data_IF_391769554109
#
_entry.id   IF_391769554109
#
_cell.length_a   1.000
_cell.length_b   1.000
_cell.length_c   1.000
_cell.angle_alpha   90.00
_cell.angle_beta   90.00
_cell.angle_gamma   90.00
#
_symmetry.space_group_name_H-M   'P 1'
#
loop_
_entity.id
_entity.type
_entity.pdbx_description
1 polymer ?
#
# COMPACT_ATOMS: atom_id res chain seq x y z
N UNK A 1 -6.12 -5.40 -68.56
CA UNK A 1 -5.43 -6.17 -68.08
C UNK A 1 -5.42 -6.11 -66.53
N UNK A 2 -5.54 -6.77 -65.40
CA UNK A 2 -5.86 -5.93 -64.33
C UNK A 2 -4.21 -6.94 -63.41
N UNK A 3 -3.07 -5.70 -62.91
CA UNK A 3 -2.43 -6.68 -62.34
C UNK A 3 -2.47 -6.90 -60.98
N UNK A 4 -3.46 -7.88 -60.47
CA UNK A 4 -3.29 -8.02 -59.01
C UNK A 4 -2.15 -7.79 -58.56
N UNK A 5 -1.74 -6.90 -57.59
CA UNK A 5 -0.72 -6.71 -56.77
C UNK A 5 -0.82 -8.15 -55.45
N UNK A 6 0.04 -8.76 -55.52
CA UNK A 6 0.26 -9.81 -54.14
C UNK A 6 0.15 -9.14 -53.10
N UNK A 7 -0.10 -9.83 -52.39
CA UNK A 7 -0.96 -9.50 -51.03
C UNK A 7 0.31 -9.14 -50.13
N UNK A 8 1.22 -8.47 -50.00
CA UNK A 8 2.07 -7.93 -49.32
C UNK A 8 1.67 -8.58 -47.78
N UNK A 9 2.70 -9.14 -46.81
CA UNK A 9 2.55 -9.61 -45.53
C UNK A 9 1.54 -9.02 -45.11
N UNK A 10 0.62 -9.16 -44.45
CA UNK A 10 0.12 -7.84 -43.65
C UNK A 10 0.03 -8.65 -42.03
N UNK A 11 -0.16 -10.08 -42.06
CA UNK A 11 0.28 -10.96 -40.68
C UNK A 11 1.93 -9.86 -40.54
N UNK A 12 2.74 -9.47 -40.78
CA UNK A 12 3.94 -9.14 -40.13
C UNK A 12 3.58 -7.66 -39.16
N UNK A 13 2.98 -6.70 -39.77
CA UNK A 13 2.57 -5.60 -39.86
C UNK A 13 1.70 -5.37 -38.35
N UNK A 14 1.15 -6.49 -38.25
CA UNK A 14 -0.03 -6.95 -36.93
C UNK A 14 0.90 -6.94 -35.77
N UNK A 15 1.39 -8.14 -36.16
CA UNK A 15 2.71 -8.36 -34.77
C UNK A 15 3.60 -7.58 -34.64
N UNK A 16 4.20 -7.15 -35.51
CA UNK A 16 5.14 -5.85 -35.02
C UNK A 16 4.41 -4.46 -34.25
N UNK A 17 3.26 -3.80 -34.26
CA UNK A 17 2.35 -3.41 -33.75
C UNK A 17 2.02 -4.14 -32.28
N UNK A 18 1.79 -5.29 -32.26
CA UNK A 18 1.39 -5.75 -31.19
C UNK A 18 2.83 -5.83 -30.26
N UNK A 19 3.92 -6.16 -30.43
CA UNK A 19 5.14 -6.21 -29.90
C UNK A 19 5.61 -4.77 -29.43
N UNK A 20 5.15 -3.81 -30.27
CA UNK A 20 5.46 -2.34 -29.87
C UNK A 20 4.94 -1.40 -28.84
N UNK A 21 3.23 -2.35 -29.15
CA UNK A 21 2.17 -1.92 -28.08
C UNK A 21 2.41 -2.39 -26.46
N UNK A 22 2.46 -3.81 -26.53
CA UNK A 22 3.09 -4.67 -25.38
C UNK A 22 4.15 -4.06 -24.79
N UNK A 23 5.29 -3.30 -25.46
CA UNK A 23 6.76 -2.84 -24.80
C UNK A 23 6.21 -1.83 -24.29
N UNK A 24 5.43 -1.22 -24.95
CA UNK A 24 4.84 0.25 -24.59
C UNK A 24 4.14 0.18 -23.40
N UNK A 25 3.31 -0.97 -23.18
CA UNK A 25 2.47 -0.93 -21.74
C UNK A 25 3.66 -1.27 -20.69
N UNK A 26 4.60 -2.25 -20.83
CA UNK A 26 5.21 -2.38 -20.16
C UNK A 26 6.12 -1.17 -19.85
N UNK A 27 6.39 -0.48 -20.32
CA UNK A 27 7.29 0.55 -19.59
C UNK A 27 6.10 1.85 -18.88
N UNK A 28 4.71 1.87 -19.53
CA UNK A 28 3.86 2.87 -18.33
C UNK A 28 4.23 1.93 -16.99
N UNK A 29 3.51 0.41 -17.32
CA UNK A 29 3.79 -0.03 -16.15
C UNK A 29 5.29 -0.10 -14.96
N UNK A 30 6.43 0.05 -15.83
CA UNK A 30 7.49 0.03 -14.96
C UNK A 30 8.03 1.53 -14.20
N UNK A 31 7.02 2.58 -14.96
CA UNK A 31 7.12 3.97 -14.72
C UNK A 31 6.01 4.27 -13.50
N UNK A 32 5.39 3.50 -13.72
CA UNK A 32 3.75 3.38 -12.57
C UNK A 32 4.37 2.69 -11.40
N UNK A 33 5.13 1.30 -11.30
CA UNK A 33 5.73 0.80 -9.98
C UNK A 33 6.74 1.70 -9.21
N UNK A 34 7.80 2.18 -10.54
CA UNK A 34 8.77 3.29 -9.51
C UNK A 34 8.53 4.13 -8.76
N UNK A 35 7.09 4.93 -9.58
CA UNK A 35 6.38 6.68 -8.87
C UNK A 35 5.60 6.16 -7.57
N UNK A 36 5.31 5.05 -7.56
CA UNK A 36 4.11 4.11 -6.12
C UNK A 36 5.25 3.89 -4.96
N UNK A 37 6.12 3.27 -5.58
CA UNK A 37 7.34 2.50 -4.83
C UNK A 37 7.83 4.35 -3.58
N UNK A 38 8.45 5.09 -4.62
CA UNK A 38 8.82 6.49 -4.04
C UNK A 38 8.09 7.30 -3.51
N UNK A 39 6.67 7.24 -3.58
CA UNK A 39 5.05 7.74 -2.99
C UNK A 39 5.37 7.30 -1.90
N UNK A 40 5.68 5.77 -1.38
CA UNK A 40 5.21 4.89 -0.55
C UNK A 40 6.66 5.34 0.65
N UNK A 41 7.44 5.07 -0.03
CA UNK A 41 8.61 5.99 0.60
C UNK A 41 8.65 7.33 1.51
N UNK A 42 7.97 8.46 0.53
CA UNK A 42 7.79 9.98 0.81
C UNK A 42 6.85 9.77 1.73
N UNK A 43 5.45 9.05 1.86
CA UNK A 43 4.18 9.04 2.60
C UNK A 43 5.04 8.85 3.84
N UNK A 44 5.09 7.40 4.23
CA UNK A 44 5.93 6.90 5.63
C UNK A 44 6.89 7.73 6.18
N UNK A 45 7.12 8.12 5.63
CA UNK A 45 8.95 9.34 5.95
C UNK A 45 8.08 10.72 6.47
N UNK A 46 6.80 11.28 5.99
CA UNK A 46 5.94 12.18 6.00
C UNK A 46 5.23 11.77 7.37
N UNK A 47 4.40 10.72 7.28
CA UNK A 47 3.49 10.48 8.44
C UNK A 47 4.40 9.67 9.98
N UNK A 48 5.38 9.13 9.70
CA UNK A 48 6.07 8.73 10.69
C UNK A 48 6.90 9.75 11.05
N UNK A 49 7.17 10.81 10.79
CA UNK A 49 8.13 11.96 11.01
C UNK A 49 8.06 12.17 13.19
N UNK A 50 6.92 12.54 13.31
CA UNK A 50 6.64 12.69 14.76
C UNK A 50 6.10 11.15 15.09
N UNK A 51 6.12 9.71 14.41
CA UNK A 51 5.88 8.52 15.32
C UNK A 51 6.84 8.19 16.82
N UNK A 52 6.06 8.51 17.78
CA UNK A 52 6.61 7.97 18.77
C UNK A 52 6.49 6.92 18.71
N UNK A 53 7.24 6.09 19.06
CA UNK A 53 7.38 4.43 19.22
C UNK A 53 7.34 4.65 21.03
N UNK A 54 6.02 3.66 20.97
CA UNK A 54 4.91 3.84 22.58
C UNK A 54 5.31 2.04 22.73
N UNK A 55 6.05 1.76 23.88
CA UNK A 55 5.85 0.61 24.43
C UNK A 55 5.78 0.62 25.92
N UNK A 56 4.85 -0.04 26.35
CA UNK A 56 4.02 -0.30 27.59
C UNK A 56 5.62 -1.30 28.85
N UNK A 57 5.93 -0.95 29.60
CA UNK A 57 6.75 -1.72 30.45
C UNK A 57 5.84 -2.45 32.00
N UNK A 58 5.88 -3.46 32.42
CA UNK A 58 5.54 -4.37 33.56
C UNK A 58 5.60 -2.49 34.95
N UNK A 59 4.58 -2.29 35.43
CA UNK A 59 4.66 -1.53 36.15
C UNK A 59 4.04 -0.22 36.03
N UNK A 60 3.76 0.26 34.51
CA UNK A 60 3.48 1.37 33.95
C UNK A 60 2.14 1.74 34.02
N UNK A 61 1.19 3.06 34.15
CA UNK A 61 -0.24 3.04 34.43
C UNK A 61 -0.87 3.78 33.07
N UNK A 62 -2.02 2.53 32.84
CA UNK A 62 -2.48 3.04 31.22
C UNK A 62 -3.85 3.14 31.64
N UNK A 63 -4.62 3.40 30.49
CA UNK A 63 -5.82 3.69 30.36
C UNK A 63 -6.31 2.98 29.00
N UNK A 64 -7.38 2.17 29.45
CA UNK A 64 -8.07 1.72 28.87
C UNK A 64 -8.81 2.11 27.91
N UNK A 65 -9.26 1.89 26.70
CA UNK A 65 -10.43 2.36 25.81
C UNK A 65 -11.11 1.00 25.55
N UNK A 66 -12.25 1.55 26.26
CA UNK A 66 -13.53 0.83 26.38
C UNK A 66 -14.62 1.59 25.11
N UNK A 67 -14.44 0.13 24.19
CA UNK A 67 -15.79 0.83 23.28
C UNK A 67 -17.07 0.38 23.55
N UNK A 68 -17.91 1.56 23.60
CA UNK A 68 -19.46 0.73 23.41
C UNK A 68 -20.29 0.71 22.21
N UNK A 69 -20.70 -0.49 22.60
CA UNK A 69 -21.02 -1.22 21.35
C UNK A 69 -22.43 -0.52 21.21
N UNK A 70 -23.04 0.39 21.41
CA UNK A 70 -24.57 0.99 21.38
C UNK A 70 -24.39 2.47 20.31
N UNK A 71 -22.84 2.80 20.55
CA UNK A 71 -22.42 4.27 20.50
C UNK A 71 -21.20 4.40 20.10
N UNK A 72 -20.63 4.47 18.46
CA UNK A 72 -19.31 4.93 18.25
C UNK A 72 -18.90 6.26 19.22
N UNK A 73 -19.56 7.06 19.50
CA UNK A 73 -19.43 8.44 20.16
C UNK A 73 -19.07 7.86 21.11
N UNK A 74 -19.66 7.29 22.18
CA UNK A 74 -19.86 6.83 23.52
C UNK A 74 -18.69 6.15 23.81
N UNK A 75 -17.54 6.54 23.84
CA UNK A 75 -16.18 5.84 24.17
C UNK A 75 -15.36 6.33 25.21
N UNK A 76 -15.14 5.40 26.54
CA UNK A 76 -14.52 5.51 27.43
C UNK A 76 -13.15 5.17 27.54
N UNK A 77 -12.40 6.16 28.92
CA UNK A 77 -11.41 5.39 29.23
C UNK A 77 -11.45 4.81 30.64
N UNK A 78 -11.17 4.07 30.63
CA UNK A 78 -11.38 3.65 32.07
C UNK A 78 -9.75 3.69 32.79
N UNK A 79 -10.07 4.38 33.43
CA UNK A 79 -8.99 4.35 34.76
C UNK A 79 -7.62 3.44 34.72
N UNK A 80 -6.35 4.33 35.25
CA UNK A 80 -4.90 3.30 35.16
C UNK A 80 -5.14 2.26 35.72
N UNK A 81 -4.55 1.13 34.88
CA UNK A 81 -4.71 -0.19 34.96
C UNK A 81 -3.28 0.02 35.02
N UNK A 82 -2.48 -0.86 35.73
CA UNK A 82 -1.48 -1.50 36.08
C UNK A 82 -0.80 -2.67 34.87
N UNK A 83 0.26 -2.39 33.96
CA UNK A 83 0.41 -3.79 33.05
C UNK A 83 1.38 -4.74 34.23
N UNK A 84 0.96 -5.89 33.74
CA UNK A 84 1.31 -6.87 34.50
C UNK A 84 2.65 -7.21 34.29
N UNK A 85 2.44 -7.88 33.05
CA UNK A 85 3.48 -8.59 32.26
C UNK A 85 3.53 -8.25 30.24
N UNK A 86 4.20 -8.23 29.80
CA UNK A 86 4.16 -8.12 28.48
C UNK A 86 4.22 -9.54 27.80
N UNK A 87 2.95 -10.05 27.34
CA UNK A 87 2.84 -11.13 26.62
C UNK A 87 3.43 -11.41 25.24
N UNK A 88 3.67 -10.58 24.53
CA UNK A 88 4.28 -10.27 23.07
C UNK A 88 4.64 -8.86 22.82
N UNK A 89 6.26 -8.84 21.66
CA UNK A 89 6.41 -7.84 21.04
C UNK A 89 5.52 -7.01 20.67
N UNK A 90 4.25 -7.83 20.00
CA UNK A 90 3.42 -6.96 18.99
C UNK A 90 2.02 -6.62 19.87
N UNK A 91 1.75 -7.34 20.88
CA UNK A 91 0.28 -6.93 21.47
C UNK A 91 0.44 -5.65 22.77
N UNK A 92 -0.33 -4.59 22.57
CA UNK A 92 -0.13 -4.13 22.98
C UNK A 92 -0.78 -3.81 24.53
#
# INVERSE_FOLDING_TARGET
MEHWMEPEEEGDLVTEYMFKLINRLKRCQEVAINKMEEMQVKRKTWYDKNAVKREFKDGDLVLVLATSRANKLAVQWIGPGTILNKISKRTI
#
